data_IF_271196242003
#
_entry.id   IF_271196242003
#
_cell.length_a   1.000
_cell.length_b   1.000
_cell.length_c   1.000
_cell.angle_alpha   90.00
_cell.angle_beta   90.00
_cell.angle_gamma   90.00
#
_symmetry.space_group_name_H-M   'P 1'
#
loop_
_entity.id
_entity.type
_entity.pdbx_description
1 polymer ?
#
# COMPACT_ATOMS: atom_id res chain seq x y z
N UNK A 1 22.91 41.25 8.50
CA UNK A 1 21.62 41.33 8.19
C UNK A 1 21.46 40.22 6.71
N UNK A 2 22.26 39.96 5.83
CA UNK A 2 22.00 39.41 4.58
C UNK A 2 21.95 37.71 4.56
N UNK A 3 23.12 37.39 5.72
CA UNK A 3 23.43 35.79 5.28
C UNK A 3 22.46 34.78 6.32
N UNK A 4 21.63 35.60 7.41
CA UNK A 4 20.26 35.27 8.04
C UNK A 4 19.11 34.76 7.35
N UNK A 5 18.76 35.51 5.83
CA UNK A 5 18.04 35.26 5.50
C UNK A 5 17.60 34.26 4.94
N UNK A 6 19.15 34.04 3.96
CA UNK A 6 19.41 32.64 3.15
C UNK A 6 19.53 31.30 3.94
N UNK A 7 19.89 31.28 5.24
CA UNK A 7 19.89 30.27 6.24
C UNK A 7 17.81 30.08 6.98
N UNK A 8 17.14 30.90 6.80
CA UNK A 8 15.65 30.65 7.15
C UNK A 8 14.84 30.58 5.90
N UNK A 9 15.61 31.38 4.67
CA UNK A 9 15.01 30.51 3.01
C UNK A 9 15.22 29.13 2.88
N UNK A 10 16.31 28.71 3.49
CA UNK A 10 16.62 26.95 3.39
C UNK A 10 15.75 26.29 4.07
N UNK A 11 15.61 26.72 5.36
CA UNK A 11 14.90 25.98 6.44
C UNK A 11 13.55 25.85 6.18
N UNK A 12 13.04 26.92 5.10
CA UNK A 12 11.26 27.03 4.92
C UNK A 12 11.40 26.17 3.85
N UNK A 13 12.14 26.10 2.51
CA UNK A 13 12.33 25.16 1.87
C UNK A 13 12.47 23.56 2.07
N UNK A 14 12.97 23.47 3.23
CA UNK A 14 13.39 22.31 3.46
C UNK A 14 11.91 21.31 4.14
N UNK A 15 11.35 22.26 5.16
CA UNK A 15 10.23 22.51 5.82
C UNK A 15 8.57 21.98 4.91
N UNK A 16 8.68 23.06 3.55
CA UNK A 16 8.24 22.59 2.58
C UNK A 16 7.51 21.44 1.93
N UNK A 17 8.92 20.71 1.65
CA UNK A 17 9.70 19.59 1.08
C UNK A 17 8.98 18.35 2.03
N UNK A 18 9.26 18.61 3.53
CA UNK A 18 8.89 17.90 4.45
C UNK A 18 7.28 17.50 4.52
N UNK A 19 6.98 18.54 4.67
CA UNK A 19 5.00 18.53 4.44
C UNK A 19 4.58 18.07 3.16
N UNK A 20 5.06 18.34 2.17
CA UNK A 20 4.66 17.58 0.79
C UNK A 20 4.67 16.18 0.82
N UNK A 21 5.63 15.22 2.14
CA UNK A 21 5.87 13.66 1.59
C UNK A 21 4.63 13.10 2.71
N UNK A 22 3.74 13.10 3.03
CA UNK A 22 2.65 12.89 4.49
C UNK A 22 1.55 13.00 3.84
N UNK A 23 1.59 12.88 2.26
CA UNK A 23 0.01 12.15 1.98
C UNK A 23 -0.50 10.85 2.35
N UNK A 24 -0.81 10.53 3.34
CA UNK A 24 -1.35 9.16 4.65
C UNK A 24 -1.20 8.01 3.42
N UNK A 25 -0.67 6.92 4.24
CA UNK A 25 -0.74 5.58 3.25
C UNK A 25 -2.34 5.24 2.98
N UNK A 26 -2.81 4.86 1.80
CA UNK A 26 -3.79 4.43 1.58
C UNK A 26 -4.60 2.78 2.16
N UNK A 27 -5.19 2.93 2.87
CA UNK A 27 -5.64 1.44 3.39
C UNK A 27 -7.38 1.44 3.37
N UNK A 28 -7.42 0.17 3.38
CA UNK A 28 -8.24 -0.83 3.68
C UNK A 28 -9.67 0.14 3.95
N UNK A 29 -10.88 0.76 2.94
CA UNK A 29 -11.57 1.69 3.38
C UNK A 29 -12.84 1.03 4.63
N UNK A 30 -12.65 2.21 5.70
CA UNK A 30 -13.91 2.01 6.71
C UNK A 30 -15.00 2.21 6.22
N UNK A 31 -15.70 1.45 5.77
CA UNK A 31 -17.46 1.61 5.18
C UNK A 31 -17.94 0.93 5.64
N UNK A 32 -19.71 1.36 6.78
CA UNK A 32 -20.43 1.02 7.35
C UNK A 32 -21.16 0.89 6.49
N UNK A 33 -21.67 0.06 6.25
CA UNK A 33 -23.10 -0.54 5.19
C UNK A 33 -24.49 0.10 6.05
N UNK A 34 -25.52 0.70 5.02
CA UNK A 34 -26.71 1.04 5.22
C UNK A 34 -27.61 0.44 4.95
N UNK A 35 -27.38 -0.21 3.93
CA UNK A 35 -28.03 -0.83 3.27
C UNK A 35 -27.48 -2.24 2.58
N UNK A 36 -28.01 -3.41 2.16
CA UNK A 36 -27.93 -4.23 0.72
C UNK A 36 -27.36 -3.68 -0.52
N UNK A 37 -27.49 -2.39 -0.33
CA UNK A 37 -27.36 -2.11 -2.27
C UNK A 37 -25.57 -1.50 -2.46
N UNK A 38 -25.42 -1.82 -3.27
CA UNK A 38 -23.73 -2.13 -4.04
C UNK A 38 -23.97 -0.36 -4.50
N UNK A 39 -23.48 0.10 -3.88
CA UNK A 39 -23.54 1.61 -3.87
C UNK A 39 -21.72 1.68 -4.80
N UNK A 40 -21.56 2.93 -5.72
CA UNK A 40 -20.38 3.07 -6.13
C UNK A 40 -19.40 2.96 -4.80
N UNK A 41 -19.66 3.44 -3.94
CA UNK A 41 -18.53 3.79 -2.37
C UNK A 41 -18.48 2.58 -2.18
N UNK A 42 -19.38 1.62 -1.96
CA UNK A 42 -19.53 -0.14 -1.56
C UNK A 42 -18.26 -0.60 -2.83
N UNK A 43 -18.15 -0.33 -3.98
CA UNK A 43 -17.63 -1.46 -5.02
C UNK A 43 -16.33 -0.67 -5.32
N UNK A 44 -15.78 0.64 -4.45
CA UNK A 44 -14.66 1.38 -4.63
C UNK A 44 -14.11 0.78 -3.01
N UNK A 45 -14.79 0.22 -2.31
CA UNK A 45 -14.23 -0.12 -0.96
C UNK A 45 -13.72 -1.44 -1.07
N UNK A 46 -14.00 -2.45 -2.01
CA UNK A 46 -13.35 -3.64 -2.26
C UNK A 46 -11.57 -3.63 -2.50
N UNK A 47 -10.72 -4.15 -1.91
CA UNK A 47 -9.73 -4.56 -2.36
C UNK A 47 -9.27 -5.09 -3.86
N UNK A 48 -9.05 -4.38 -4.71
CA UNK A 48 -8.53 -5.31 -6.00
C UNK A 48 -6.78 -5.96 -5.64
N UNK A 49 -7.31 -7.60 -6.52
CA UNK A 49 -6.20 -8.65 -5.72
C UNK A 49 -5.80 -8.46 -7.20
N UNK A 50 -4.35 -8.78 -7.33
CA UNK A 50 -3.25 -9.12 -8.40
C UNK A 50 -2.03 -9.92 -8.19
N UNK A 51 -1.53 -10.09 -9.42
CA UNK A 51 0.13 -10.92 -9.30
C UNK A 51 0.16 -11.57 -8.49
N UNK A 52 -0.53 -12.74 -7.88
CA UNK A 52 -0.39 -13.75 -7.25
C UNK A 52 0.65 -15.07 -7.63
N UNK A 53 1.35 -15.40 -6.79
CA UNK A 53 2.25 -16.16 -6.95
C UNK A 53 2.50 -17.01 -5.69
N UNK A 54 2.73 -17.90 -6.10
CA UNK A 54 2.70 -19.63 -5.25
C UNK A 54 4.01 -19.73 -4.67
N UNK A 55 4.70 -20.09 -3.47
CA UNK A 55 5.76 -20.29 -3.02
C UNK A 55 6.27 -21.27 -3.33
N UNK A 56 7.34 -21.64 -3.29
CA UNK A 56 8.29 -23.05 -3.75
C UNK A 56 7.71 -24.24 -3.76
N UNK A 57 7.57 -23.73 -2.03
CA UNK A 57 6.39 -25.67 -1.66
C UNK A 57 5.23 -25.59 -1.69
N UNK A 58 5.15 -24.81 -2.74
CA UNK A 58 3.68 -24.90 -2.79
C UNK A 58 2.02 -24.16 -1.78
N UNK A 59 2.70 -24.07 -0.58
CA UNK A 59 1.99 -23.66 0.62
C UNK A 59 1.13 -22.50 1.01
N UNK A 60 1.80 -21.24 0.19
CA UNK A 60 1.86 -19.74 0.63
C UNK A 60 1.94 -19.19 -0.53
N UNK A 61 1.13 -18.16 -0.64
CA UNK A 61 0.55 -17.55 -1.49
C UNK A 61 1.41 -16.21 -1.69
N UNK A 62 1.76 -14.89 -1.90
CA UNK A 62 2.18 -14.23 -2.70
C UNK A 62 1.18 -13.06 -3.11
N UNK A 63 0.37 -12.02 -2.42
CA UNK A 63 -0.57 -11.58 -3.63
C UNK A 63 -0.80 -10.02 -3.15
N UNK A 64 -0.85 -9.19 -4.31
CA UNK A 64 -1.50 -7.71 -3.89
C UNK A 64 -2.42 -7.37 -3.86
N UNK A 65 -2.69 -6.26 -2.79
CA UNK A 65 -4.31 -5.68 -2.64
C UNK A 65 -3.97 -4.18 -3.28
N UNK A 66 -4.81 -3.88 -4.11
CA UNK A 66 -5.20 -2.18 -4.00
C UNK A 66 -6.17 -1.95 -3.38
N UNK A 67 -6.24 -0.80 -2.80
CA UNK A 67 -7.34 -0.01 -2.20
C UNK A 67 -7.29 1.44 -2.84
N UNK A 68 -7.95 2.18 -2.76
CA UNK A 68 -8.10 3.28 -3.72
C UNK A 68 -8.87 4.81 -2.78
N UNK A 69 -8.42 5.46 -2.80
CA UNK A 69 -8.81 6.82 -2.35
C UNK A 69 -8.91 8.43 -3.36
N UNK A 70 -10.45 8.64 -2.89
CA UNK A 70 -10.97 9.39 -3.88
C UNK A 70 -10.32 10.78 -3.38
N UNK A 71 -10.09 11.21 -2.38
CA UNK A 71 -9.15 12.21 -1.88
C UNK A 71 -7.68 12.35 -2.70
N UNK A 72 -6.96 11.23 -2.37
CA UNK A 72 -5.74 11.10 -3.11
C UNK A 72 -5.92 11.07 -4.50
N UNK A 73 -7.06 10.86 -4.94
CA UNK A 73 -7.21 10.14 -6.49
C UNK A 73 -5.97 9.73 -7.10
N UNK A 74 -5.64 8.49 -5.97
CA UNK A 74 -4.82 7.35 -6.43
C UNK A 74 -4.76 6.06 -5.75
N UNK A 75 -4.25 5.09 -5.92
CA UNK A 75 -4.09 3.67 -5.40
C UNK A 75 -3.35 3.34 -4.69
N UNK A 76 -3.14 2.44 -3.78
CA UNK A 76 -2.02 2.23 -3.13
C UNK A 76 -2.40 0.61 -3.12
N UNK A 77 -1.10 0.03 -3.89
CA UNK A 77 -0.88 -1.52 -3.52
C UNK A 77 0.22 -2.03 -2.49
N UNK A 78 -0.49 -2.89 -1.22
CA UNK A 78 0.95 -3.39 -0.49
C UNK A 78 0.24 -5.20 -0.82
N UNK A 79 1.49 -5.81 -0.65
CA UNK A 79 1.62 -7.01 -0.42
C UNK A 79 0.87 -7.93 0.42
N UNK A 80 0.72 -8.94 0.37
CA UNK A 80 -0.02 -9.82 1.26
C UNK A 80 0.33 -11.68 1.33
N UNK A 81 0.29 -12.60 2.24
CA UNK A 81 0.83 -13.72 2.62
C UNK A 81 -0.87 -14.25 2.68
N UNK A 82 -0.93 -15.67 2.14
CA UNK A 82 -1.65 -16.46 2.39
C UNK A 82 -1.70 -17.40 2.45
N UNK A 83 -1.62 -18.33 3.73
CA UNK A 83 -1.81 -20.38 3.12
C UNK A 83 -2.79 -19.98 1.64
N UNK A 84 -2.39 -21.29 0.99
CA UNK A 84 -3.14 -22.30 0.39
C UNK A 84 -4.40 -23.02 0.83
N UNK A 85 -4.54 -22.78 1.93
CA UNK A 85 -5.97 -23.18 2.55
C UNK A 85 -6.87 -21.55 3.24
N UNK A 86 -6.24 -21.23 2.55
CA UNK A 86 -7.42 -19.82 3.33
C UNK A 86 -7.22 -19.35 4.56
N UNK A 87 -6.20 -19.59 5.35
CA UNK A 87 -5.56 -19.23 6.67
C UNK A 87 -4.34 -18.81 6.62
N UNK A 88 -4.07 -17.82 7.55
CA UNK A 88 -3.02 -17.03 8.00
C UNK A 88 -2.89 -15.85 6.92
N UNK A 89 -3.40 -15.31 7.06
CA UNK A 89 -3.47 -14.14 6.50
C UNK A 89 -2.37 -13.16 7.14
N UNK A 90 -1.44 -12.22 6.38
CA UNK A 90 -0.59 -11.48 6.81
C UNK A 90 -0.27 -10.48 5.92
N UNK A 91 -0.74 -9.04 6.07
CA UNK A 91 -0.11 -7.73 5.61
C UNK A 91 1.52 -8.20 5.37
N UNK A 92 2.66 -7.79 4.41
CA UNK A 92 3.74 -8.20 4.58
C UNK A 92 5.04 -6.84 4.13
N UNK A 93 3.62 -5.55 3.66
CA UNK A 93 3.92 -4.17 3.14
C UNK A 93 3.23 -3.13 3.81
N UNK A 94 3.36 -1.85 4.09
CA UNK A 94 2.94 -1.20 4.59
C UNK A 94 3.79 0.38 4.26
N UNK A 95 3.65 0.29 3.21
CA UNK A 95 4.46 2.58 2.38
C UNK A 95 3.66 2.79 1.93
N UNK A 96 4.10 4.03 1.45
CA UNK A 96 3.40 5.30 0.92
C UNK A 96 3.07 5.07 -0.64
N UNK A 97 4.00 3.89 -0.78
CA UNK A 97 4.21 4.13 -2.28
C UNK A 97 3.28 2.37 -2.39
N UNK A 98 2.70 2.26 -3.80
CA UNK A 98 2.83 1.09 -4.74
C UNK A 98 3.55 -0.33 -4.71
N UNK A 99 3.43 -1.02 -4.01
CA UNK A 99 4.73 -2.79 -4.03
C UNK A 99 4.33 -3.11 -4.91
N UNK A 100 5.34 -3.63 -5.91
CA UNK A 100 5.23 -4.19 -7.41
C UNK A 100 5.68 -5.99 -7.60
N UNK A 101 5.51 -6.48 -8.64
CA UNK A 101 6.87 -7.83 -9.10
C UNK A 101 7.05 -8.37 -7.41
N UNK A 102 6.08 -8.70 -7.21
CA UNK A 102 7.02 -9.48 -5.87
C UNK A 102 6.95 -10.72 -6.36
N UNK A 103 8.05 -11.52 -5.88
CA UNK A 103 8.89 -12.86 -6.49
C UNK A 103 9.37 -13.57 -4.79
N UNK A 104 9.07 -14.85 -4.59
CA UNK A 104 9.61 -15.56 -3.74
C UNK A 104 11.27 -15.53 -4.47
N UNK A 105 12.42 -15.64 -3.25
CA UNK A 105 13.32 -16.00 -3.24
C UNK A 105 13.22 -17.88 -3.31
N UNK A 106 14.28 -18.61 -3.96
CA UNK A 106 14.10 -19.71 -4.48
C UNK A 106 14.25 -21.05 -2.98
N UNK A 107 14.41 -20.29 -1.73
CA UNK A 107 14.36 -20.83 -0.76
C UNK A 107 13.24 -20.84 -0.48
N UNK A 108 12.13 -20.16 -0.25
CA UNK A 108 10.76 -19.82 -0.11
C UNK A 108 11.27 -19.30 1.51
N UNK A 109 12.00 -18.48 1.66
CA UNK A 109 12.22 -17.70 3.05
C UNK A 109 11.62 -16.30 2.81
N UNK A 110 12.28 -15.62 1.35
CA UNK A 110 12.04 -14.08 1.38
C UNK A 110 11.17 -14.16 0.30
N UNK A 111 10.98 -12.54 -0.01
CA UNK A 111 10.45 -12.48 -1.17
C UNK A 111 10.96 -11.14 -1.65
N UNK A 112 11.41 -11.19 -2.92
CA UNK A 112 11.81 -10.05 -3.32
C UNK A 112 10.76 -8.90 -4.03
N UNK A 113 10.84 -7.77 -4.33
CA UNK A 113 9.67 -6.39 -4.43
C UNK A 113 10.48 -5.20 -5.07
N UNK A 114 9.27 -4.39 -5.53
CA UNK A 114 9.68 -3.07 -6.13
C UNK A 114 8.50 -1.94 -5.82
#
# INVERSE_FOLDING_TARGET
>A
MKKYALILLSLILSLSVYSQKQAGIIEKPHLKLKSDVMTPEVLWSFGRLSDPQLSPDGKTLVYGITYYSKKQNKGNRELYSIGVDGKNLKQLTHTPGSEHNAVWHPDGKKIGFL
#
